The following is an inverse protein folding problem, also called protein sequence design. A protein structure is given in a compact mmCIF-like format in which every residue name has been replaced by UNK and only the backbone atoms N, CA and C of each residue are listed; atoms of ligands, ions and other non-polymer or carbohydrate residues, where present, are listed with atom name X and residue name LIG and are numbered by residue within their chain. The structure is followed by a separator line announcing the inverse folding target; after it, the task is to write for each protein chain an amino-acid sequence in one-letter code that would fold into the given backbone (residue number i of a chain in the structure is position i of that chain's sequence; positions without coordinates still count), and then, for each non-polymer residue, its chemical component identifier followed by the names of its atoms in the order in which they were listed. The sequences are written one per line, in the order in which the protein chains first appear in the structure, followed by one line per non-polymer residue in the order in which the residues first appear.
data_IF_887873701471
#
_entry.id   IF_887873701471
#
_cell.length_a   1.000
_cell.length_b   1.000
_cell.length_c   1.000
_cell.angle_alpha   90.00
_cell.angle_beta   90.00
_cell.angle_gamma   90.00
#
_symmetry.space_group_name_H-M   'P 1'
#
loop_
_entity.id
_entity.type
_entity.pdbx_description
1 polymer ?
#
# COMPACT_ATOMS: atom_id res chain seq x y z
N UNK A 1 25.64 7.51 -2.36
CA UNK A 1 24.68 7.91 -1.70
C UNK A 1 23.74 6.76 -0.57
N UNK A 2 23.78 7.08 0.64
CA UNK A 2 23.79 5.86 1.73
C UNK A 2 22.30 5.39 1.84
N UNK A 3 22.57 4.36 2.85
CA UNK A 3 21.19 3.59 3.24
C UNK A 3 20.80 4.04 3.94
N UNK A 4 20.02 3.88 4.82
CA UNK A 4 19.65 4.29 5.99
C UNK A 4 18.29 2.99 6.45
N UNK A 5 17.68 2.49 7.57
CA UNK A 5 16.55 1.85 8.11
C UNK A 5 16.20 3.03 9.34
N UNK A 6 15.14 3.23 9.05
CA UNK A 6 14.16 4.26 10.26
C UNK A 6 13.19 3.21 11.08
N UNK A 7 13.36 3.23 12.18
CA UNK A 7 11.88 2.14 12.74
C UNK A 7 11.25 3.25 13.87
N UNK A 8 10.03 3.79 13.83
CA UNK A 8 9.23 4.33 14.96
C UNK A 8 8.48 3.12 14.92
N UNK A 9 8.72 3.24 16.62
CA UNK A 9 7.86 2.41 17.50
C UNK A 9 6.78 2.85 18.16
N UNK A 10 5.30 2.14 18.38
CA UNK A 10 4.34 2.53 18.90
C UNK A 10 4.36 3.05 20.79
N UNK A 11 4.21 4.20 21.50
CA UNK A 11 4.24 4.61 22.41
C UNK A 11 4.21 3.99 24.17
N UNK A 12 3.42 2.68 23.76
CA UNK A 12 3.27 1.99 24.65
C UNK A 12 2.60 0.48 24.42
N UNK A 13 3.67 -0.06 23.45
CA UNK A 13 3.48 -1.24 22.55
C UNK A 13 2.04 -1.54 22.33
N UNK A 14 1.13 -0.14 22.27
CA UNK A 14 -0.65 -0.11 21.93
C UNK A 14 -0.48 -0.77 20.35
N UNK A 15 -0.99 -1.76 20.28
CA UNK A 15 -1.17 -1.96 18.50
C UNK A 15 -1.69 -0.81 17.64
N UNK A 16 -1.16 -0.24 16.53
CA UNK A 16 -1.67 0.59 15.35
C UNK A 16 -2.70 0.21 14.88
N UNK A 17 -4.02 1.27 14.62
CA UNK A 17 -5.15 0.81 13.98
C UNK A 17 -4.91 0.14 12.94
N UNK A 18 -5.31 -1.21 12.49
CA UNK A 18 -4.97 -1.40 11.27
C UNK A 18 -6.58 -1.47 10.59
N UNK A 19 -7.15 -0.54 10.84
CA UNK A 19 -8.36 0.08 10.07
C UNK A 19 -7.81 0.62 8.98
N UNK A 20 -8.40 0.21 7.40
CA UNK A 20 -7.92 0.06 6.40
C UNK A 20 -7.61 1.86 5.94
N UNK A 21 -8.45 2.53 6.79
CA UNK A 21 -8.45 4.06 6.50
C UNK A 21 -7.61 4.61 7.08
N UNK A 22 -7.09 4.43 8.29
CA UNK A 22 -5.96 4.97 9.15
C UNK A 22 -4.43 4.27 8.64
N UNK A 23 -4.66 3.02 8.30
CA UNK A 23 -3.39 2.24 7.23
C UNK A 23 -3.24 3.33 5.77
N UNK A 24 -4.34 4.05 5.11
CA UNK A 24 -4.16 4.77 3.86
C UNK A 24 -3.75 6.05 4.32
N UNK A 25 -4.31 6.53 5.23
CA UNK A 25 -3.87 8.16 6.06
C UNK A 25 -2.01 7.60 6.23
N UNK A 26 -1.67 6.89 7.17
CA UNK A 26 -0.32 7.17 7.27
C UNK A 26 0.44 6.74 6.23
N UNK A 27 0.43 5.58 4.96
CA UNK A 27 1.02 5.21 3.75
C UNK A 27 1.16 7.22 3.42
N UNK A 28 -0.08 7.81 2.81
CA UNK A 28 -0.13 8.89 2.50
C UNK A 28 0.95 10.08 2.66
N UNK A 29 0.81 9.68 4.34
CA UNK A 29 2.15 10.55 5.25
C UNK A 29 3.71 10.68 5.09
N UNK A 30 3.37 9.17 4.83
CA UNK A 30 5.08 8.58 4.54
C UNK A 30 5.61 9.10 3.33
N UNK A 31 4.54 8.64 2.66
CA UNK A 31 4.75 9.07 0.85
C UNK A 31 5.01 10.34 0.89
N UNK A 32 4.08 11.29 1.07
CA UNK A 32 4.25 12.83 0.93
C UNK A 32 5.80 13.51 1.73
N UNK A 33 5.88 12.89 2.84
CA UNK A 33 7.29 13.00 3.62
C UNK A 33 8.80 12.73 3.00
N UNK A 34 9.24 11.18 2.78
CA UNK A 34 10.15 10.47 2.55
C UNK A 34 10.07 10.00 1.05
N UNK A 35 9.15 10.55 0.00
CA UNK A 35 8.54 9.75 -1.17
C UNK A 35 9.83 9.49 -2.06
N UNK A 36 11.04 11.06 -1.75
CA UNK A 36 12.30 11.26 -2.48
C UNK A 36 13.46 10.46 -2.54
N UNK A 37 13.24 9.97 -1.31
CA UNK A 37 14.49 8.80 -0.30
C UNK A 37 13.69 7.67 -0.23
N UNK A 38 12.34 7.45 -0.09
CA UNK A 38 12.05 5.87 -0.02
C UNK A 38 12.22 5.28 -1.03
N UNK A 39 12.91 3.69 0.06
CA UNK A 39 12.47 2.33 -1.14
C UNK A 39 11.76 1.35 -0.79
N UNK A 40 11.33 1.19 0.49
CA UNK A 40 10.71 0.68 1.22
C UNK A 40 9.82 1.00 2.74
N UNK A 41 8.63 0.50 2.71
CA UNK A 41 8.34 0.55 3.82
C UNK A 41 7.44 -0.32 4.32
N UNK A 42 7.17 -0.30 5.80
CA UNK A 42 6.07 -1.29 6.35
C UNK A 42 5.49 -0.86 7.49
N UNK A 43 4.09 -1.26 7.95
CA UNK A 43 3.45 -0.65 9.13
C UNK A 43 2.76 -1.59 9.40
N UNK A 44 3.49 -2.40 10.45
CA UNK A 44 3.15 -3.54 11.57
C UNK A 44 1.79 -3.25 12.57
N UNK A 45 2.05 -3.65 13.66
CA UNK A 45 0.66 -3.85 14.65
C UNK A 45 1.87 -2.42 15.91
N UNK A 46 3.00 -2.96 15.86
CA UNK A 46 3.91 -1.86 17.12
C UNK A 46 4.41 -1.53 16.48
N UNK A 47 5.22 -0.80 14.89
CA UNK A 47 6.11 -0.46 14.66
C UNK A 47 6.31 0.07 12.82
N UNK A 48 6.62 1.03 12.65
CA UNK A 48 7.20 1.35 11.03
C UNK A 48 8.19 1.45 11.02
N UNK A 49 8.51 0.68 10.05
CA UNK A 49 10.15 0.35 8.82
C UNK A 49 9.73 1.29 7.95
N UNK A 50 10.75 1.38 7.29
CA UNK A 50 11.10 2.40 6.39
C UNK A 50 12.73 1.86 6.39
N UNK A 51 12.87 2.26 5.03
CA UNK A 51 14.65 1.92 4.01
C UNK A 51 14.37 3.22 3.65
N UNK A 52 15.59 4.16 4.03
CA UNK A 52 15.40 5.44 2.83
C UNK A 52 17.17 5.17 2.12
N UNK A 53 17.18 6.08 0.88
CA UNK A 53 18.49 6.59 0.29
C UNK A 53 18.91 8.06 0.56
N UNK A 54 19.76 8.34 1.36
CA UNK A 54 19.65 10.17 1.75
C UNK A 54 21.48 9.94 2.64
N UNK A 55 21.69 11.09 2.84
CA UNK A 55 22.94 10.97 3.69
C UNK A 55 22.22 11.17 5.13
N UNK A 56 22.95 10.59 5.97
CA UNK A 56 22.49 10.94 7.32
C UNK A 56 22.51 12.34 8.06
N UNK A 57 22.69 13.00 7.90
CA UNK A 57 21.98 14.29 8.33
C UNK A 57 20.66 14.76 7.77
N UNK A 58 20.21 13.91 6.16
CA UNK A 58 18.74 14.19 5.80
C UNK A 58 17.76 13.31 5.85
N UNK A 59 18.65 11.97 6.75
CA UNK A 59 17.89 11.28 6.94
C UNK A 59 17.74 11.25 8.91
N UNK A 60 18.07 12.14 9.31
CA UNK A 60 17.66 12.61 10.85
C UNK A 60 17.22 13.57 10.73
N UNK A 61 16.82 14.45 9.50
CA UNK A 61 15.46 15.95 9.14
C UNK A 61 14.10 14.87 9.13
N UNK A 62 14.34 14.16 8.35
CA UNK A 62 13.13 12.95 7.28
C UNK A 62 12.53 12.34 8.76
N UNK A 63 13.78 11.79 9.47
CA UNK A 63 12.88 10.93 10.91
C UNK A 63 12.44 12.03 11.90
N UNK A 64 12.37 13.27 11.90
CA UNK A 64 12.11 14.41 12.31
C UNK A 64 10.62 14.52 11.92
N UNK A 65 10.71 15.33 10.70
CA UNK A 65 9.13 15.13 9.84
C UNK A 65 8.45 14.07 9.53
N UNK A 66 8.52 12.82 9.33
CA UNK A 66 7.61 11.55 9.57
C UNK A 66 7.70 11.30 11.20
N UNK A 67 8.10 11.59 12.28
CA UNK A 67 7.86 11.26 13.59
C UNK A 67 6.44 12.41 13.71
N UNK A 68 6.18 13.92 13.23
CA UNK A 68 5.46 14.81 13.10
C UNK A 68 4.23 14.04 12.36
N UNK A 69 4.38 13.81 11.17
CA UNK A 69 3.65 13.48 9.81
C UNK A 69 2.57 12.18 10.52
N UNK A 70 3.43 11.25 10.87
CA UNK A 70 2.74 10.33 11.17
C UNK A 70 2.06 10.13 12.67
N UNK A 71 2.42 10.97 13.86
CA UNK A 71 1.59 11.53 15.10
C UNK A 71 0.39 12.06 14.34
N UNK A 72 0.51 12.90 13.93
CA UNK A 72 -0.59 13.53 12.81
C UNK A 72 -1.88 12.18 12.46
N UNK A 73 -1.14 11.77 11.53
CA UNK A 73 -2.15 10.67 10.89
C UNK A 73 -2.62 9.52 11.90
N UNK A 74 -2.07 8.79 12.95
CA UNK A 74 -2.41 8.25 13.96
C UNK A 74 -2.89 8.74 15.50
N UNK A 75 -2.96 10.16 14.91
CA UNK A 75 -3.48 11.17 16.49
C UNK A 75 -2.84 10.27 17.50
N UNK A 76 -1.30 10.64 17.44
CA UNK A 76 -0.48 9.85 18.68
C UNK A 76 0.60 10.51 18.73
N UNK A 77 1.36 10.61 19.53
CA UNK A 77 2.89 11.40 19.58
C UNK A 77 3.80 10.03 19.59
N UNK A 78 4.50 9.78 18.49
CA UNK A 78 5.68 9.07 18.26
C UNK A 78 6.88 9.17 19.10
N UNK A 79 7.45 7.81 19.81
CA UNK A 79 8.74 8.20 20.66
C UNK A 79 9.91 8.50 19.09
N UNK A 80 10.72 9.20 19.45
CA UNK A 80 12.18 9.13 18.64
C UNK A 80 12.36 7.72 17.95
N UNK A 81 12.55 7.98 16.03
CA UNK A 81 12.64 6.86 15.64
C UNK A 81 14.26 6.26 15.98
N UNK A 82 14.27 5.15 16.00
CA UNK A 82 16.09 4.53 15.63
C UNK A 82 16.06 4.59 14.39
N UNK A 83 17.23 4.75 14.11
CA UNK A 83 18.11 5.18 12.92
C UNK A 83 19.69 4.44 12.70
N UNK A 84 19.14 3.15 11.75
CA UNK A 84 20.53 1.86 11.49
C UNK A 84 20.42 2.11 10.04
N UNK A 85 21.87 1.72 10.18
CA UNK A 85 22.93 2.61 8.77
C UNK A 85 22.81 0.57 7.74
N UNK A 86 23.13 1.15 7.13
CA UNK A 86 22.88 -0.78 5.52
C UNK A 86 24.02 0.10 4.69
N UNK A 87 24.71 -1.44 5.05
CA UNK A 87 26.31 -1.45 4.35
C UNK A 87 26.04 -2.14 2.95
N UNK A 88 26.42 -1.76 2.22
CA UNK A 88 26.69 -2.22 1.00
C UNK A 88 25.54 -3.53 0.37
N UNK A 89 25.49 -3.37 -0.60
CA UNK A 89 24.29 -3.81 -1.68
C UNK A 89 23.66 -5.02 -0.98
N UNK A 90 24.35 -6.35 -0.82
CA UNK A 90 23.60 -7.56 -0.02
C UNK A 90 22.66 -6.80 1.50
N UNK A 91 23.63 -6.20 2.23
CA UNK A 91 22.80 -5.94 3.52
C UNK A 91 21.49 -5.08 2.57
N UNK A 92 21.62 -4.27 1.72
CA UNK A 92 20.39 -3.01 1.53
C UNK A 92 19.09 -4.14 0.68
N UNK A 93 19.69 -5.15 0.09
CA UNK A 93 18.65 -6.53 -0.14
C UNK A 93 18.33 -6.89 0.43
N UNK A 94 18.72 -7.50 1.76
CA UNK A 94 18.12 -7.97 3.00
C UNK A 94 17.67 -7.19 3.47
N UNK A 95 17.65 -5.83 3.76
CA UNK A 95 16.65 -5.00 4.57
C UNK A 95 15.69 -4.87 3.80
N UNK A 96 15.82 -4.43 2.57
CA UNK A 96 14.34 -4.21 1.16
C UNK A 96 13.74 -5.30 1.70
N UNK A 97 13.61 -6.78 1.79
CA UNK A 97 12.62 -7.58 1.80
C UNK A 97 12.78 -8.00 3.45
N UNK A 98 13.82 -7.85 4.67
CA UNK A 98 13.03 -7.84 5.56
C UNK A 98 11.97 -6.72 6.45
N UNK A 99 11.94 -5.23 5.55
CA UNK A 99 11.22 -4.63 5.59
C UNK A 99 9.96 -4.62 4.94
N UNK A 100 9.80 -5.26 4.38
CA UNK A 100 8.26 -5.87 3.28
C UNK A 100 7.88 -6.90 4.01
N UNK A 101 8.62 -7.86 4.61
CA UNK A 101 8.58 -8.99 4.96
C UNK A 101 7.75 -9.18 6.71
N UNK A 102 8.15 -7.96 7.23
CA UNK A 102 8.00 -8.03 8.73
C UNK A 102 7.07 -8.85 9.17
N UNK A 103 6.11 -8.77 9.18
CA UNK A 103 4.78 -9.23 9.56
C UNK A 103 4.60 -10.56 9.75
N UNK A 104 5.46 -11.43 8.49
CA UNK A 104 5.67 -12.60 8.28
C UNK A 104 6.58 -13.21 9.45
N UNK A 105 7.68 -12.35 9.70
CA UNK A 105 8.97 -12.70 10.43
C UNK A 105 8.08 -12.76 11.78
N UNK A 106 7.61 -11.93 12.53
CA UNK A 106 6.61 -12.24 13.50
C UNK A 106 5.63 -13.10 13.68
N UNK A 107 5.50 -14.19 12.84
CA UNK A 107 4.00 -15.12 13.01
C UNK A 107 3.07 -14.07 12.43
N UNK A 108 2.98 -13.20 12.07
CA UNK A 108 1.57 -12.03 11.55
C UNK A 108 1.18 -12.75 10.28
N UNK A 109 0.15 -12.81 9.89
CA UNK A 109 -0.49 -12.97 8.53
C UNK A 109 -0.03 -11.72 7.67
N UNK A 110 0.76 -11.21 6.39
CA UNK A 110 0.29 -10.29 6.06
C UNK A 110 -1.31 -9.79 5.37
N UNK A 111 -1.74 -8.51 5.65
CA UNK A 111 -2.54 -8.13 4.69
C UNK A 111 -2.19 -9.03 3.06
N UNK A 112 -3.42 -9.30 2.79
CA UNK A 112 -3.28 -10.00 1.44
C UNK A 112 -3.26 -9.10 0.47
N UNK A 113 -4.12 -7.84 0.91
CA UNK A 113 -3.70 -6.69 0.10
C UNK A 113 -2.73 -5.48 0.01
N UNK A 114 -1.33 -6.17 0.86
CA UNK A 114 -0.24 -5.23 1.21
C UNK A 114 -0.38 -3.80 1.17
N UNK A 115 -1.57 -3.30 1.53
CA UNK A 115 -1.61 -1.61 1.77
C UNK A 115 -1.14 -1.26 2.60
N UNK A 116 -0.58 -1.77 4.10
CA UNK A 116 0.42 -1.99 4.74
C UNK A 116 1.76 -1.55 4.46
N UNK A 117 2.17 -2.30 3.36
CA UNK A 117 3.34 -1.55 2.75
C UNK A 117 3.47 -0.47 1.33
N UNK A 118 4.75 -0.43 0.76
CA UNK A 118 4.68 -0.35 -0.69
C UNK A 118 5.07 -1.03 -2.05
N UNK A 119 4.46 -1.82 -1.51
CA UNK A 119 4.05 -3.52 -2.16
C UNK A 119 3.44 -2.74 -3.73
N UNK A 120 1.84 -2.68 -3.09
CA UNK A 120 1.23 -1.92 -4.17
C UNK A 120 1.55 -0.83 -5.13
N UNK A 121 2.91 0.42 -4.47
CA UNK A 121 3.01 1.05 -5.23
C UNK A 121 4.13 0.64 -6.40
N UNK A 122 4.95 -0.51 -6.03
CA UNK A 122 5.99 -1.33 -6.59
C UNK A 122 5.33 -2.02 -8.29
N UNK A 123 4.14 -2.59 -7.11
CA UNK A 123 3.67 -3.00 -8.45
C UNK A 123 2.66 -2.71 -8.93
N UNK A 124 2.50 -1.61 -9.12
CA UNK A 124 1.91 -0.85 -10.39
C UNK A 124 0.28 -0.69 -9.88
N UNK A 125 -0.51 -1.24 -8.74
CA UNK A 125 -1.19 -1.26 -7.68
C UNK A 125 -1.70 0.01 -7.21
N UNK A 126 -0.91 0.82 -6.97
CA UNK A 126 -0.84 2.41 -6.46
C UNK A 126 -0.13 3.04 -7.29
N UNK A 127 -0.76 4.27 -7.35
CA UNK A 127 -0.02 5.09 -7.66
C UNK A 127 0.98 6.34 -7.01
N UNK A 128 0.30 6.80 -5.87
CA UNK A 128 1.38 7.72 -5.11
C UNK A 128 2.58 7.51 -4.55
N UNK A 129 3.07 6.21 -4.88
CA UNK A 129 4.41 5.89 -4.28
C UNK A 129 5.13 5.95 -5.97
N UNK A 130 4.76 5.87 -6.98
CA UNK A 130 5.35 5.12 -8.33
C UNK A 130 6.42 5.47 -8.32
N UNK A 131 7.01 6.93 -8.03
CA UNK A 131 8.82 7.36 -7.94
C UNK A 131 9.31 6.33 -7.20
N UNK A 132 8.97 5.49 -6.46
CA UNK A 132 9.73 4.43 -5.51
C UNK A 132 10.28 3.18 -6.63
N UNK A 133 8.95 2.95 -7.46
CA UNK A 133 9.72 1.64 -8.24
C UNK A 133 10.68 2.19 -9.17
N UNK A 134 10.86 3.07 -9.40
CA UNK A 134 12.39 3.73 -10.47
C UNK A 134 13.47 3.86 -9.65
N UNK A 135 13.74 3.97 -8.22
CA UNK A 135 14.80 3.55 -7.40
C UNK A 135 14.83 2.79 -6.93
N UNK A 136 13.78 1.84 -6.59
CA UNK A 136 14.42 0.23 -6.25
C UNK A 136 15.10 -0.36 -7.68
N UNK A 137 14.20 -0.04 -8.68
CA UNK A 137 15.23 -0.61 -10.23
C UNK A 137 16.11 -0.43 -9.97
N UNK A 138 16.78 1.42 -9.95
CA UNK A 138 17.89 2.01 -9.97
C UNK A 138 19.31 0.99 -8.64
N UNK A 139 18.68 0.89 -7.59
CA UNK A 139 19.90 0.56 -6.63
C UNK A 139 19.69 -1.28 -6.26
N UNK A 140 18.82 -1.74 -6.47
CA UNK A 140 18.20 -3.09 -6.41
C UNK A 140 17.88 -3.67 -7.82
N UNK A 141 18.72 -4.26 -8.86
CA UNK A 141 18.23 -4.12 -9.90
C UNK A 141 17.94 -6.08 -10.53
N UNK A 142 18.18 -6.27 -9.04
CA UNK A 142 17.61 -8.08 -9.32
C UNK A 142 16.26 -8.28 -8.75
N UNK A 143 15.88 -7.40 -7.65
CA UNK A 143 14.57 -7.06 -7.58
C UNK A 143 13.44 -6.43 -8.30
N UNK A 144 12.94 -7.96 -9.56
CA UNK A 144 12.19 -7.49 -10.24
C UNK A 144 10.65 -7.66 -10.10
N UNK A 145 9.51 -7.40 -10.99
CA UNK A 145 8.42 -7.64 -10.74
C UNK A 145 7.42 -8.80 -10.23
N UNK A 146 8.46 -10.15 -10.69
CA UNK A 146 8.33 -11.36 -10.12
C UNK A 146 8.22 -11.83 -8.56
N UNK A 147 9.66 -10.98 -8.48
CA UNK A 147 10.00 -11.23 -6.99
C UNK A 147 9.19 -10.41 -6.10
N UNK A 148 8.57 -9.22 -6.52
CA UNK A 148 7.77 -8.56 -5.88
C UNK A 148 6.55 -8.93 -5.92
N UNK A 149 6.05 -9.91 -6.60
CA UNK A 149 5.21 -10.56 -6.67
C UNK A 149 4.58 -11.31 -5.93
N UNK A 150 5.45 -12.31 -5.77
CA UNK A 150 6.14 -13.31 -4.36
C UNK A 150 6.55 -12.91 -3.15
N UNK A 151 6.76 -12.32 -3.09
CA UNK A 151 7.04 -10.97 -1.82
C UNK A 151 5.21 -10.46 -1.22
N UNK A 152 4.56 -10.14 -2.53
CA UNK A 152 3.69 -9.80 -2.25
C UNK A 152 2.33 -11.18 -1.69
N UNK A 153 2.71 -12.30 -2.44
CA UNK A 153 1.72 -13.25 -2.09
C UNK A 153 0.96 -13.11 -3.34
N UNK A 154 1.04 -12.50 -4.43
CA UNK A 154 0.38 -12.22 -5.75
C UNK A 154 0.99 -13.20 -6.72
N UNK A 155 1.99 -14.20 -6.81
CA UNK A 155 2.11 -14.89 -7.67
C UNK A 155 1.22 -15.24 -8.85
N UNK A 156 0.28 -15.77 -8.16
CA UNK A 156 -1.02 -16.45 -8.68
C UNK A 156 -2.21 -15.07 -9.22
N UNK A 157 -2.07 -14.04 -8.85
CA UNK A 157 -3.34 -12.87 -8.89
C UNK A 157 -2.86 -12.87 -11.15
N UNK A 158 -3.74 -13.10 -11.33
CA UNK A 158 -4.29 -13.27 -12.76
C UNK A 158 -5.22 -12.35 -13.13
N UNK A 159 -5.06 -11.85 -14.78
CA UNK A 159 -6.00 -11.30 -15.18
C UNK A 159 -7.61 -11.51 -14.72
N UNK A 160 -8.17 -10.79 -13.89
CA UNK A 160 -9.77 -12.06 -14.17
C UNK A 160 -10.75 -11.26 -14.64
N UNK A 161 -11.53 -11.64 -15.19
CA UNK A 161 -12.80 -11.44 -15.82
C UNK A 161 -13.15 -9.94 -15.31
N UNK A 162 -13.58 -8.61 -15.39
CA UNK A 162 -14.57 -8.15 -14.72
C UNK A 162 -16.01 -8.65 -14.69
N UNK A 163 -16.52 -8.58 -13.85
CA UNK A 163 -18.13 -8.89 -13.65
C UNK A 163 -18.98 -7.50 -13.45
N UNK A 164 -19.86 -7.55 -13.72
CA UNK A 164 -20.93 -6.42 -12.21
C UNK A 164 -20.91 -6.90 -10.96
N UNK A 165 -20.96 -8.03 -10.58
CA UNK A 165 -20.59 -8.50 -9.28
C UNK A 165 -19.16 -7.84 -8.09
N UNK A 166 -18.22 -8.02 -9.31
CA UNK A 166 -17.12 -8.03 -8.77
C UNK A 166 -17.15 -6.44 -8.26
N UNK A 167 -17.17 -5.72 -9.30
CA UNK A 167 -17.06 -4.21 -9.27
C UNK A 167 -18.63 -3.70 -8.29
N UNK A 168 -19.53 -4.32 -7.87
CA UNK A 168 -20.53 -4.12 -6.81
C UNK A 168 -19.67 -4.12 -5.64
N UNK A 169 -19.18 -4.99 -5.30
CA UNK A 169 -18.16 -5.51 -4.22
C UNK A 169 -17.71 -4.52 -4.04
N UNK A 170 -16.41 -4.52 -4.82
CA UNK A 170 -15.29 -3.91 -4.74
C UNK A 170 -14.55 -2.33 -5.46
N UNK A 171 -15.32 -2.00 -6.18
CA UNK A 171 -15.16 -1.02 -7.06
C UNK A 171 -14.79 0.22 -6.23
N UNK A 172 -15.29 0.98 -5.24
CA UNK A 172 -14.68 2.27 -4.52
C UNK A 172 -13.88 1.67 -3.08
N UNK A 173 -13.59 0.75 -3.04
CA UNK A 173 -12.72 0.56 -2.09
C UNK A 173 -11.33 0.17 -2.84
N UNK A 174 -11.26 -0.51 -3.97
CA UNK A 174 -10.48 -0.41 -4.75
C UNK A 174 -9.84 0.66 -5.60
N UNK A 175 -10.60 1.75 -6.04
CA UNK A 175 -9.98 2.72 -6.23
C UNK A 175 -9.94 4.21 -4.91
N UNK A 176 -10.27 3.79 -3.66
CA UNK A 176 -9.89 4.63 -2.46
C UNK A 176 -8.41 4.00 -2.24
N UNK A 177 -8.11 3.20 -2.37
CA UNK A 177 -6.39 1.83 -2.49
C UNK A 177 -5.61 2.45 -3.09
N UNK A 178 -5.75 2.95 -4.77
CA UNK A 178 -5.27 3.47 -5.77
C UNK A 178 -4.10 4.47 -5.36
N UNK A 179 -5.19 5.24 -4.59
CA UNK A 179 -4.69 6.63 -3.90
C UNK A 179 -4.30 6.75 -2.20
N UNK A 180 -4.25 5.48 -2.04
CA UNK A 180 -4.29 5.61 -0.01
C UNK A 180 -5.18 6.31 -0.10
N UNK A 181 -6.61 6.63 -0.21
CA UNK A 181 -7.44 7.31 0.32
C UNK A 181 -8.54 6.12 1.71
N UNK A 182 -9.03 7.19 2.46
CA UNK A 182 -9.79 6.66 3.35
C UNK A 182 -11.38 6.34 2.72
N UNK A 183 -11.92 6.72 1.71
CA UNK A 183 -12.40 6.64 0.90
C UNK A 183 -12.81 7.93 -0.44
N UNK A 184 -13.45 7.89 -1.16
CA UNK A 184 -13.74 9.11 -2.23
C UNK A 184 -14.23 10.32 -1.85
N UNK A 185 -14.64 10.64 -0.66
CA UNK A 185 -15.53 11.80 -0.32
C UNK A 185 -14.70 12.58 -0.41
N UNK A 186 -14.79 14.04 -0.99
CA UNK A 186 -14.26 15.09 -1.85
C UNK A 186 -14.02 15.52 -3.01
N UNK A 187 -13.45 16.73 -3.11
CA UNK A 187 -13.40 17.18 -4.57
C UNK A 187 -11.29 17.31 -4.73
N UNK A 188 -10.49 16.32 -4.22
CA UNK A 188 -9.51 16.49 -4.15
C UNK A 188 -9.10 16.12 -5.53
N UNK A 189 -8.26 16.57 -6.36
CA UNK A 189 -7.85 16.26 -7.92
C UNK A 189 -7.43 14.47 -7.88
N UNK A 190 -6.58 14.03 -7.52
CA UNK A 190 -6.58 12.13 -7.34
C UNK A 190 -7.65 11.78 -6.92
N UNK A 191 -8.53 12.20 -6.25
CA UNK A 191 -10.24 11.74 -5.93
C UNK A 191 -10.66 11.86 -7.32
N UNK A 192 -10.76 12.78 -7.62
CA UNK A 192 -11.71 13.09 -9.14
C UNK A 192 -10.87 12.68 -10.12
N UNK A 193 -9.66 12.29 -10.35
CA UNK A 193 -9.40 11.39 -11.48
C UNK A 193 -9.50 10.27 -11.38
N UNK A 194 -9.22 9.26 -10.19
CA UNK A 194 -9.73 8.07 -9.95
C UNK A 194 -11.13 7.73 -10.09
N UNK A 195 -12.21 8.14 -9.54
CA UNK A 195 -13.41 8.49 -10.37
C UNK A 195 -14.08 8.87 -11.34
N UNK A 196 -12.95 8.99 -11.82
CA UNK A 196 -13.02 9.54 -13.38
C UNK A 196 -12.85 7.86 -13.93
N UNK A 197 -11.57 7.16 -13.81
CA UNK A 197 -11.59 5.82 -14.44
C UNK A 197 -12.20 4.73 -13.60
N UNK A 198 -12.51 4.98 -12.58
CA UNK A 198 -13.71 3.79 -11.79
C UNK A 198 -15.09 3.68 -12.77
N UNK A 199 -15.18 4.97 -12.77
CA UNK A 199 -16.69 5.08 -13.91
C UNK A 199 -16.50 4.74 -15.11
N UNK A 200 -15.17 5.07 -15.99
CA UNK A 200 -14.94 4.22 -17.06
C UNK A 200 -15.42 2.49 -17.38
N UNK A 201 -14.54 1.92 -15.95
CA UNK A 201 -14.66 0.60 -15.58
C UNK A 201 -15.56 0.25 -15.40
N UNK A 202 -16.84 0.74 -14.21
CA UNK A 202 -18.04 0.51 -14.81
C UNK A 202 -18.75 0.30 -15.97
N UNK A 203 -19.06 1.18 -16.54
CA UNK A 203 -19.42 1.32 -17.99
C UNK A 203 -19.01 0.33 -18.81
N UNK A 204 -17.55 -0.37 -18.98
CA UNK A 204 -17.00 -1.40 -19.67
C UNK A 204 -17.80 -2.88 -19.48
N UNK A 205 -18.26 -3.07 -18.18
CA UNK A 205 -18.61 -4.27 -17.23
C UNK A 205 -20.32 -4.02 -17.74
N UNK A 206 -20.92 -2.80 -18.46
CA UNK A 206 -22.21 -2.53 -18.41
C UNK A 206 -23.00 -1.90 -16.82
N UNK A 207 -22.45 -1.56 -15.95
CA UNK A 207 -23.22 -0.94 -15.30
C UNK A 207 -24.02 0.43 -15.47
N UNK A 208 -24.91 1.07 -15.14
CA UNK A 208 -25.39 1.79 -15.60
C UNK A 208 -25.40 3.13 -14.61
N UNK A 209 -25.48 4.29 -15.22
CA UNK A 209 -25.07 5.94 -14.53
C UNK A 209 -25.15 5.77 -13.31
N UNK A 210 -26.16 5.57 -12.61
CA UNK A 210 -27.05 5.37 -12.05
C UNK A 210 -26.53 4.65 -10.69
N UNK A 211 -26.23 3.41 -11.07
CA UNK A 211 -25.78 2.74 -9.81
C UNK A 211 -24.19 2.50 -9.76
N UNK A 212 -23.22 2.87 -11.34
CA UNK A 212 -22.04 3.72 -11.00
C UNK A 212 -21.70 4.26 -10.24
N UNK A 213 -22.48 5.40 -10.32
CA UNK A 213 -22.34 6.70 -9.20
C UNK A 213 -22.71 6.34 -7.99
N UNK A 214 -23.60 5.82 -7.42
CA UNK A 214 -23.97 5.16 -5.91
C UNK A 214 -22.84 4.54 -5.97
N UNK A 215 -21.99 3.35 -6.38
CA UNK A 215 -20.84 2.98 -5.64
C UNK A 215 -20.47 3.70 -5.38
N UNK A 216 -19.96 4.75 -6.23
CA UNK A 216 -18.22 5.53 -6.31
C UNK A 216 -19.25 6.87 -5.26
N UNK A 217 -20.10 6.87 -4.53
CA UNK A 217 -20.67 7.42 -3.59
C UNK A 217 -20.51 8.86 -4.13
N UNK A 218 -20.96 9.11 -5.08
CA UNK A 218 -20.98 10.87 -6.21
C UNK A 218 -22.68 10.99 -6.77
N UNK A 219 -22.84 12.41 -7.08
CA UNK A 219 -24.13 12.77 -7.48
C UNK A 219 -24.35 12.47 -8.73
N UNK A 220 -25.22 11.77 -9.59
CA UNK A 220 -25.62 11.11 -10.91
C UNK A 220 -24.88 11.99 -11.72
N UNK A 221 -25.16 13.12 -12.26
CA UNK A 221 -24.57 14.52 -12.90
C UNK A 221 -23.13 14.27 -13.18
N UNK A 222 -22.37 13.88 -11.76
CA UNK A 222 -21.16 14.04 -11.78
C UNK A 222 -20.79 12.71 -12.48
N UNK A 223 -21.17 11.26 -11.94
CA UNK A 223 -21.16 10.27 -12.10
C UNK A 223 -20.93 10.49 -14.50
N UNK A 224 -21.92 10.73 -14.88
CA UNK A 224 -22.39 11.12 -16.49
C UNK A 224 -21.08 11.95 -16.65
N UNK A 225 -21.08 13.05 -16.25
CA UNK A 225 -19.80 13.54 -16.52
C UNK A 225 -18.51 13.00 -16.36
N UNK A 226 -18.21 12.47 -15.97
CA UNK A 226 -16.84 11.56 -15.30
C UNK A 226 -16.85 10.35 -16.08
N UNK A 227 -17.81 9.46 -16.92
CA UNK A 227 -17.88 8.54 -18.09
C UNK A 227 -17.58 9.23 -19.15
N UNK A 228 -18.29 10.68 -19.35
CA UNK A 228 -17.93 11.55 -20.84
C UNK A 228 -16.13 12.12 -20.80
N UNK A 229 -15.19 11.91 -19.89
CA UNK A 229 -13.88 12.22 -19.63
C UNK A 229 -12.85 11.61 -19.91
N UNK A 230 -11.86 11.71 -20.20
CA UNK A 230 -10.43 10.91 -20.44
C UNK A 230 -10.28 10.17 -19.10
N UNK A 231 -9.82 8.78 -19.16
CA UNK A 231 -9.65 8.04 -18.20
C UNK A 231 -7.96 7.99 -18.70
N UNK A 232 -7.53 7.86 -17.24
CA UNK A 232 -5.91 7.98 -17.06
C UNK A 232 -5.64 6.41 -17.88
N UNK A 233 -4.66 6.27 -18.37
CA UNK A 233 -4.50 4.84 -18.44
C UNK A 233 -3.37 3.83 -16.88
N UNK A 234 -2.45 5.16 -16.52
CA UNK A 234 -2.01 4.05 -15.16
C UNK A 234 -2.84 4.09 -14.21
N UNK A 235 -3.86 5.16 -14.04
CA UNK A 235 -4.84 4.65 -13.07
C UNK A 235 -5.85 3.77 -13.06
N UNK A 236 -6.06 3.45 -14.45
CA UNK A 236 -7.38 2.57 -15.00
C UNK A 236 -5.86 1.01 -14.52
N UNK A 237 -4.87 1.35 -15.10
CA UNK A 237 -4.09 -0.25 -14.96
C UNK A 237 -4.39 -0.61 -13.62
N UNK A 238 -3.94 0.65 -12.86
CA UNK A 238 -3.68 0.32 -10.90
C UNK A 238 -4.73 -0.24 -10.39
N UNK A 239 -6.15 0.40 -11.20
CA UNK A 239 -7.63 0.11 -10.57
C UNK A 239 -7.55 -1.75 -11.05
N UNK A 240 -7.32 -1.84 -11.90
CA UNK A 240 -7.77 -3.55 -12.41
C UNK A 240 -6.84 -4.15 -11.56
N UNK A 241 -5.83 -3.73 -11.75
CA UNK A 241 -4.67 -4.94 -10.92
C UNK A 241 -5.26 -4.64 -9.17
N UNK A 242 -5.71 -4.07 -8.64
CA UNK A 242 -6.72 -4.19 -7.07
C UNK A 242 -7.25 -4.34 -7.45
N UNK A 243 -8.52 -4.93 -8.09
CA UNK A 243 -9.74 -6.04 -8.55
C UNK A 243 -9.21 -7.30 -8.36
N UNK A 244 -7.96 -7.39 -9.56
CA UNK A 244 -7.65 -8.50 -9.83
C UNK A 244 -6.87 -9.47 -7.85
N UNK A 245 -6.01 -8.62 -7.35
CA UNK A 245 -5.86 -8.92 -6.35
C UNK A 245 -6.90 -9.37 -5.03
N UNK A 246 -8.58 -8.37 -5.24
CA UNK A 246 -9.61 -8.27 -4.13
C UNK A 246 -10.34 -9.62 -4.37
N UNK A 247 -10.48 -10.34 -6.33
CA UNK A 247 -11.23 -10.86 -6.57
C UNK A 247 -10.47 -12.39 -5.82
N UNK A 248 -8.94 -12.12 -6.14
CA UNK A 248 -8.03 -13.61 -5.70
C UNK A 248 -7.50 -13.65 -4.75
N UNK A 249 -8.02 -12.58 -3.73
CA UNK A 249 -7.66 -12.47 -2.06
C UNK A 249 -8.99 -12.27 -1.29
N UNK A 250 -9.67 -12.58 -1.42
CA UNK A 250 -11.32 -11.78 -0.85
C UNK A 250 -10.71 -11.26 0.71
N UNK A 251 -11.33 -10.32 1.25
CA UNK A 251 -10.66 -10.27 2.64
C UNK A 251 -12.46 -10.37 3.09
N UNK A 252 -12.42 -11.60 4.01
CA UNK A 252 -13.69 -10.90 4.69
C UNK A 252 -13.64 -10.14 5.76
N UNK A 253 -14.49 -9.04 5.59
CA UNK A 253 -14.96 -8.30 6.40
C UNK A 253 -15.08 -8.35 8.02
N UNK A 254 -15.73 -9.08 7.90
CA UNK A 254 -16.00 -9.89 9.50
C UNK A 254 -15.07 -10.59 10.25
N UNK A 255 -13.87 -9.93 9.75
CA UNK A 255 -12.40 -10.83 10.54
C UNK A 255 -11.51 -9.51 10.76
N UNK A 256 -11.31 -8.88 12.10
CA UNK A 256 -10.35 -7.76 12.42
C UNK A 256 -9.30 -8.30 11.48
N UNK A 257 -8.20 -7.35 11.48
CA UNK A 257 -7.09 -7.68 10.57
C UNK A 257 -6.00 -8.81 11.43
N UNK A 258 -6.45 -8.99 12.94
CA UNK A 258 -5.71 -9.50 13.87
C UNK A 258 -6.43 -11.18 14.36
N UNK A 259 -7.21 -11.43 13.86
CA UNK A 259 -8.43 -12.28 14.02
C UNK A 259 -8.69 -13.82 13.47
N UNK A 260 -7.27 -13.78 12.42
CA UNK A 260 -7.29 -14.78 11.29
C UNK A 260 -6.61 -16.30 12.43
N UNK A 261 -7.74 -17.14 12.82
CA UNK A 261 -7.81 -18.40 13.00
C UNK A 261 -6.79 -19.33 12.67
N UNK A 262 -5.41 -19.90 12.93
CA UNK A 262 -4.96 -20.67 12.40
C UNK A 262 -3.69 -20.91 12.31
N UNK A 263 -3.04 -19.73 13.40
CA UNK A 263 -1.62 -19.19 13.18
C UNK A 263 -0.58 -20.64 13.05
N UNK A 264 0.04 -20.96 12.24
CA UNK A 264 1.47 -21.58 12.36
C UNK A 264 2.14 -20.88 13.16
N UNK A 265 3.35 -21.36 14.42
CA UNK A 265 4.21 -20.79 14.93
C UNK A 265 5.34 -20.61 14.25
N UNK A 266 6.05 -19.02 14.24
CA UNK A 266 7.34 -18.68 13.36
C UNK A 266 8.25 -19.88 13.01
N UNK A 267 8.45 -20.55 14.37
CA UNK A 267 9.55 -21.37 14.56
C UNK A 267 9.45 -22.92 13.32
N UNK A 268 8.19 -22.94 12.95
CA UNK A 268 8.01 -23.92 12.25
C UNK A 268 8.21 -23.65 10.93
N UNK A 269 8.30 -22.54 10.74
CA UNK A 269 8.14 -21.83 8.98
C UNK A 269 9.45 -21.34 9.17
N UNK A 270 10.62 -21.42 10.02
CA UNK A 270 11.53 -21.11 10.11
C UNK A 270 12.73 -22.21 9.36
N UNK A 271 11.99 -23.49 9.44
CA UNK A 271 12.47 -24.38 8.80
C UNK A 271 12.81 -24.68 6.88
N UNK A 272 11.91 -23.48 6.60
CA UNK A 272 11.22 -23.63 4.96
C UNK A 272 11.92 -22.64 4.27
N UNK A 273 12.43 -21.83 4.73
CA UNK A 273 13.72 -20.39 4.38
C UNK A 273 14.68 -20.75 3.57
N UNK A 274 15.00 -20.92 3.13
CA UNK A 274 16.64 -21.24 2.24
C UNK A 274 17.42 -20.17 3.34
N UNK A 275 18.63 -20.86 3.55
CA UNK A 275 19.18 -20.21 4.36
C UNK A 275 20.50 -19.09 4.07
#
# INVERSE_FOLDING_TARGET
MDAYQLVFRSPRRTVFPRDRATVRRVVRAIVATAGAALLAFHISDTHVHLLLLANRARTGRLAQALSASLGRALRARLPSASISDIHGGDHLSSAFEYVLCNDQRHGVPPDPWRENTNLPDLLGARVIGSATAGRVRAVLPRINGDHLRELAGWGDVVETKRTPALLREHLADSASAVIARSGLAGREHDTTEVTVVAAHLAAEVGLEPEEAAALLGVALSSGRRHRAASADAKLLAALRCQLDVRAVRPLRDDVPFQASDGLIAWEERRRVLPR
#
